data_IF_190046762114
#
_entry.id   IF_190046762114
#
_cell.length_a   1.000
_cell.length_b   1.000
_cell.length_c   1.000
_cell.angle_alpha   90.00
_cell.angle_beta   90.00
_cell.angle_gamma   90.00
#
_symmetry.space_group_name_H-M   'P 1'
#
loop_
_entity.id
_entity.type
_entity.pdbx_description
1 polymer ?
#
# COMPACT_ATOMS: atom_id res chain seq x y z
N UNK A 1 9.41 -8.37 -35.24
CA UNK A 1 8.30 -7.64 -34.60
C UNK A 1 7.41 -8.08 -33.45
N UNK A 2 7.42 -7.95 -32.18
CA UNK A 2 6.91 -8.61 -31.11
C UNK A 2 5.42 -8.37 -31.28
N UNK A 3 4.24 -8.85 -31.35
CA UNK A 3 2.96 -8.09 -31.36
C UNK A 3 2.48 -8.43 -29.84
N UNK A 4 2.68 -7.28 -29.04
CA UNK A 4 2.45 -6.76 -28.01
C UNK A 4 0.67 -6.89 -27.75
N UNK A 5 0.26 -8.37 -27.81
CA UNK A 5 -1.16 -8.66 -27.50
C UNK A 5 -1.46 -8.06 -26.15
N UNK A 6 -2.45 -6.97 -26.20
CA UNK A 6 -2.55 -6.03 -24.76
C UNK A 6 -3.85 -6.61 -24.51
N UNK A 7 -3.74 -7.56 -23.67
CA UNK A 7 -5.16 -8.43 -23.22
C UNK A 7 -5.72 -8.06 -21.78
N UNK A 8 -6.21 -7.73 -21.42
CA UNK A 8 -6.94 -7.36 -20.12
C UNK A 8 -7.23 -8.55 -18.86
N UNK A 9 -6.59 -8.31 -17.84
CA UNK A 9 -5.88 -9.54 -17.18
C UNK A 9 -7.70 -10.19 -16.92
N UNK A 10 -7.40 -11.69 -16.23
CA UNK A 10 -8.77 -12.40 -16.26
C UNK A 10 -9.78 -11.57 -15.05
N UNK A 11 -10.90 -11.26 -15.20
CA UNK A 11 -11.78 -10.68 -13.87
C UNK A 11 -11.31 -9.34 -14.49
N UNK A 12 -10.91 -8.43 -14.78
CA UNK A 12 -10.28 -7.15 -15.04
C UNK A 12 -11.55 -6.39 -15.60
N UNK A 13 -12.30 -6.90 -16.52
CA UNK A 13 -13.67 -6.76 -17.13
C UNK A 13 -14.72 -7.44 -17.00
N UNK A 14 -15.85 -6.73 -16.02
CA UNK A 14 -17.30 -7.52 -15.52
C UNK A 14 -18.25 -7.17 -16.85
N UNK A 15 -18.92 -7.65 -17.18
CA UNK A 15 -20.11 -7.43 -17.72
C UNK A 15 -21.06 -6.53 -17.23
N UNK A 16 -21.67 -5.87 -17.39
CA UNK A 16 -22.58 -4.35 -17.01
C UNK A 16 -23.58 -5.69 -16.50
N UNK A 17 -24.55 -5.41 -15.16
CA UNK A 17 -25.82 -6.06 -14.70
C UNK A 17 -26.71 -5.46 -15.29
N UNK A 18 -27.48 -6.04 -15.89
CA UNK A 18 -28.85 -5.18 -16.00
C UNK A 18 -29.78 -5.97 -15.26
N UNK A 19 -30.94 -4.93 -14.84
CA UNK A 19 -32.24 -5.68 -13.93
C UNK A 19 -33.34 -4.95 -14.84
N UNK A 20 -34.25 -5.20 -13.94
CA UNK A 20 -35.53 -4.69 -13.99
C UNK A 20 -36.24 -4.79 -15.63
N UNK A 21 -35.90 -6.05 -16.39
CA UNK A 21 -35.99 -6.60 -17.61
C UNK A 21 -36.74 -7.66 -18.08
N UNK A 22 -37.81 -7.44 -16.99
CA UNK A 22 -39.10 -8.71 -17.09
C UNK A 22 -38.75 -9.43 -16.23
N UNK A 23 -39.54 -10.57 -16.11
CA UNK A 23 -40.43 -11.44 -14.64
C UNK A 23 -38.86 -12.84 -14.94
N UNK A 24 -38.38 -13.42 -16.18
CA UNK A 24 -37.77 -14.40 -17.05
C UNK A 24 -36.83 -13.97 -16.96
N UNK A 25 -35.70 -12.76 -16.09
CA UNK A 25 -34.61 -12.52 -16.29
C UNK A 25 -34.13 -12.51 -15.07
N UNK A 26 -34.56 -13.06 -13.91
CA UNK A 26 -34.58 -13.55 -12.40
C UNK A 26 -34.32 -12.39 -11.90
N UNK A 27 -34.63 -11.41 -12.17
CA UNK A 27 -34.10 -9.79 -11.79
C UNK A 27 -35.36 -8.84 -12.32
N UNK A 28 -36.67 -9.17 -12.58
CA UNK A 28 -37.59 -8.22 -12.67
C UNK A 28 -38.33 -7.20 -11.86
N UNK A 29 -39.22 -7.33 -11.36
CA UNK A 29 -39.75 -6.45 -10.96
C UNK A 29 -39.00 -6.02 -9.49
N UNK A 30 -38.20 -5.97 -8.84
CA UNK A 30 -38.13 -5.67 -7.35
C UNK A 30 -36.43 -5.01 -8.40
N UNK A 31 -35.78 -5.72 -9.28
CA UNK A 31 -34.02 -5.52 -9.59
C UNK A 31 -32.99 -5.95 -8.68
N UNK A 32 -33.86 -6.93 -7.40
CA UNK A 32 -32.69 -7.49 -6.62
C UNK A 32 -32.66 -6.62 -5.47
N UNK A 33 -33.91 -5.61 -5.24
CA UNK A 33 -33.92 -4.48 -3.89
C UNK A 33 -34.55 -5.29 -2.74
N UNK A 34 -35.66 -6.19 -3.02
CA UNK A 34 -36.42 -7.23 -2.36
C UNK A 34 -37.83 -6.56 -2.32
N UNK A 35 -38.21 -6.34 -1.12
CA UNK A 35 -40.16 -5.49 -0.98
C UNK A 35 -39.64 -4.01 -0.68
N UNK A 36 -40.83 -3.75 0.08
CA UNK A 36 -40.77 -2.19 0.37
C UNK A 36 -39.55 -2.08 1.81
N UNK A 37 -38.86 -1.00 1.97
CA UNK A 37 -37.95 -0.14 2.84
C UNK A 37 -37.24 0.63 2.62
N UNK A 38 -36.33 0.70 3.67
CA UNK A 38 -35.52 2.23 3.07
C UNK A 38 -34.25 1.80 2.27
N UNK A 39 -33.40 0.90 2.02
CA UNK A 39 -32.58 0.10 1.36
C UNK A 39 -33.69 0.06 0.16
N UNK A 40 -34.49 0.19 -0.52
CA UNK A 40 -35.01 -0.34 -1.78
C UNK A 40 -35.75 0.75 -2.31
N UNK A 41 -35.46 1.94 -1.49
CA UNK A 41 -35.36 3.43 -2.40
C UNK A 41 -34.67 4.01 -2.81
N UNK A 42 -34.19 4.78 -4.10
CA UNK A 42 -33.45 5.68 -4.58
C UNK A 42 -32.80 6.39 -3.53
N UNK A 43 -31.07 6.30 -3.92
CA UNK A 43 -30.46 6.73 -2.55
C UNK A 43 -30.35 6.20 -1.28
N UNK A 44 -31.22 4.98 -0.85
CA UNK A 44 -31.55 4.26 0.28
C UNK A 44 -30.07 3.57 0.77
N UNK A 45 -29.53 4.27 1.10
CA UNK A 45 -28.11 4.28 1.96
C UNK A 45 -28.45 4.07 3.76
N UNK A 46 -28.42 2.92 4.15
CA UNK A 46 -28.06 3.32 6.21
C UNK A 46 -25.96 3.42 6.04
N UNK A 47 -25.86 4.50 6.69
CA UNK A 47 -24.40 4.17 6.68
C UNK A 47 -23.77 3.31 8.24
N UNK A 48 -22.48 2.95 8.02
CA UNK A 48 -21.88 2.02 8.80
C UNK A 48 -21.92 2.28 10.05
N UNK A 49 -22.63 1.88 11.26
CA UNK A 49 -23.06 2.18 12.57
C UNK A 49 -24.35 2.95 12.93
N UNK A 50 -25.18 2.80 11.56
CA UNK A 50 -26.64 3.46 12.15
C UNK A 50 -27.35 2.28 13.33
N UNK A 51 -28.07 2.65 14.21
CA UNK A 51 -28.54 2.05 15.24
C UNK A 51 -29.95 2.15 15.26
N UNK A 52 -30.69 2.66 14.26
CA UNK A 52 -32.24 2.58 14.07
C UNK A 52 -32.76 4.44 14.73
N UNK A 53 -31.78 4.96 15.36
CA UNK A 53 -31.98 6.40 15.70
C UNK A 53 -31.63 6.51 16.80
N UNK A 54 -31.20 5.66 17.68
CA UNK A 54 -30.23 4.95 18.84
C UNK A 54 -29.29 6.04 19.01
N UNK A 55 -28.39 6.48 19.73
CA UNK A 55 -26.94 7.33 19.65
C UNK A 55 -25.90 6.37 19.55
N UNK A 56 -25.31 6.01 18.51
CA UNK A 56 -24.36 5.07 18.24
C UNK A 56 -23.50 4.99 19.09
N UNK A 57 -23.37 3.51 19.21
CA UNK A 57 -22.44 3.02 19.90
C UNK A 57 -20.69 3.44 19.97
N UNK A 58 -20.16 4.21 19.12
CA UNK A 58 -18.73 5.08 19.44
C UNK A 58 -18.78 6.01 19.89
N UNK A 59 -20.44 7.00 19.90
CA UNK A 59 -20.76 8.17 20.64
C UNK A 59 -20.44 7.78 21.71
N UNK A 60 -21.46 6.97 22.42
CA UNK A 60 -21.70 6.57 23.78
C UNK A 60 -20.57 6.53 24.66
N UNK A 61 -19.53 5.64 23.57
CA UNK A 61 -18.03 5.29 24.35
C UNK A 61 -17.22 6.59 25.22
N UNK A 62 -16.74 6.99 25.86
CA UNK A 62 -15.72 7.58 26.52
C UNK A 62 -14.37 7.85 25.40
N UNK A 63 -14.12 9.28 24.59
CA UNK A 63 -12.70 9.82 24.74
C UNK A 63 -11.72 9.44 25.11
N UNK A 64 -10.82 8.63 24.02
CA UNK A 64 -9.10 8.15 24.60
C UNK A 64 -8.66 8.25 23.78
N UNK A 65 -7.32 9.13 24.29
CA UNK A 65 -6.12 8.93 23.70
C UNK A 65 -5.99 10.57 22.91
N UNK A 66 -4.86 10.19 22.06
CA UNK A 66 -4.45 11.34 21.25
C UNK A 66 -3.80 10.75 19.64
N UNK A 67 -3.77 11.34 19.08
CA UNK A 67 -2.94 11.31 17.33
C UNK A 67 -2.08 11.89 17.43
N UNK A 68 -0.61 11.71 17.05
CA UNK A 68 0.22 11.95 16.52
C UNK A 68 0.62 12.11 15.02
N UNK A 69 -0.04 11.81 14.49
CA UNK A 69 -0.31 12.10 12.67
C UNK A 69 1.00 12.96 12.22
N UNK A 70 0.29 14.34 12.84
CA UNK A 70 0.81 15.27 12.37
C UNK A 70 2.29 15.32 12.65
N UNK A 71 3.33 14.62 13.77
CA UNK A 71 4.35 14.78 14.18
C UNK A 71 4.97 13.32 13.88
N UNK A 72 4.40 12.22 13.24
CA UNK A 72 4.77 11.09 12.50
C UNK A 72 5.64 11.47 12.16
N UNK A 73 7.30 10.54 11.60
CA UNK A 73 7.96 10.57 10.67
C UNK A 73 7.44 9.10 10.25
N UNK A 74 7.25 9.47 8.63
CA UNK A 74 7.02 8.26 7.85
C UNK A 74 8.96 7.88 7.15
N UNK A 75 9.20 6.62 6.83
CA UNK A 75 10.21 6.44 6.33
C UNK A 75 9.84 5.16 5.47
N UNK A 76 10.29 5.60 3.82
CA UNK A 76 10.40 4.39 2.95
C UNK A 76 11.56 3.32 3.37
N UNK A 77 11.19 2.55 3.48
CA UNK A 77 11.90 0.61 3.51
C UNK A 77 12.15 0.48 2.25
N UNK A 78 13.75 0.13 2.56
CA UNK A 78 14.49 -0.66 1.44
C UNK A 78 15.24 -1.82 1.99
N UNK A 79 15.03 -2.80 1.45
CA UNK A 79 15.65 -4.10 2.58
C UNK A 79 16.99 -3.99 1.70
N UNK A 80 17.66 -5.12 1.94
CA UNK A 80 19.20 -5.50 1.92
C UNK A 80 18.92 -6.28 0.43
N UNK A 81 17.88 -7.13 0.30
CA UNK A 81 17.44 -8.13 -0.60
C UNK A 81 17.07 -7.16 -1.94
N UNK A 82 16.75 -6.14 -1.60
CA UNK A 82 16.71 -5.25 -3.06
C UNK A 82 17.40 -4.72 -3.37
N UNK A 83 18.61 -3.81 -2.48
CA UNK A 83 19.56 -3.70 -2.51
C UNK A 83 20.97 -4.27 -3.38
N UNK A 84 20.75 -5.93 -2.79
CA UNK A 84 21.95 -6.78 -4.19
C UNK A 84 20.82 -7.21 -5.00
N UNK A 85 19.95 -7.37 -5.41
CA UNK A 85 19.17 -6.73 -6.82
C UNK A 85 19.43 -6.28 -8.34
N UNK A 86 19.58 -5.13 -7.17
CA UNK A 86 19.57 -3.83 -8.02
C UNK A 86 20.95 -3.22 -7.82
N UNK A 87 21.92 -3.00 -7.53
CA UNK A 87 23.37 -2.61 -7.26
C UNK A 87 24.11 -3.40 -7.51
N UNK A 88 25.17 -2.65 -8.26
CA UNK A 88 26.15 -3.51 -8.51
C UNK A 88 27.63 -3.14 -7.42
N UNK A 89 28.37 -4.14 -7.41
CA UNK A 89 29.26 -3.86 -5.94
C UNK A 89 30.46 -2.66 -6.48
N UNK A 90 30.05 -2.19 -5.44
CA UNK A 90 30.94 -0.66 -5.06
C UNK A 90 30.36 0.61 -5.51
N UNK A 91 29.33 0.40 -5.64
CA UNK A 91 27.76 1.46 -5.94
C UNK A 91 27.44 2.36 -4.76
N UNK A 92 27.21 3.36 -5.01
CA UNK A 92 27.00 4.13 -3.67
C UNK A 92 25.53 4.10 -3.64
N UNK A 93 24.53 3.82 -2.62
CA UNK A 93 23.61 4.40 -2.35
C UNK A 93 22.95 4.94 -1.81
N UNK A 94 22.56 6.17 -2.25
CA UNK A 94 22.40 7.34 -2.28
C UNK A 94 20.80 7.86 -2.37
N UNK A 95 20.17 8.70 -1.65
CA UNK A 95 18.46 8.55 -2.09
C UNK A 95 18.42 9.15 -3.74
N UNK A 96 19.13 9.29 -3.91
CA UNK A 96 18.35 9.87 -5.74
C UNK A 96 18.73 8.47 -6.34
N UNK A 97 19.81 7.77 -6.33
CA UNK A 97 20.15 6.50 -6.99
C UNK A 97 18.86 5.27 -6.59
N UNK A 98 18.71 5.45 -5.19
CA UNK A 98 17.36 4.83 -4.67
C UNK A 98 16.15 5.13 -5.67
N UNK A 99 16.01 6.31 -5.93
CA UNK A 99 14.79 6.69 -6.88
C UNK A 99 14.74 6.41 -8.18
N UNK A 100 15.63 6.99 -8.92
CA UNK A 100 16.14 5.87 -10.26
C UNK A 100 16.27 4.38 -10.23
N UNK A 101 16.57 3.70 -9.29
CA UNK A 101 16.31 2.59 -9.06
C UNK A 101 15.02 1.86 -8.78
N UNK A 102 13.77 2.50 -8.29
CA UNK A 102 12.70 2.66 -8.27
C UNK A 102 12.00 2.05 -6.80
N UNK A 103 13.36 2.02 -5.78
CA UNK A 103 13.05 1.60 -4.45
C UNK A 103 12.67 2.47 -3.48
N UNK A 104 12.62 4.24 -4.07
CA UNK A 104 12.08 4.79 -3.44
C UNK A 104 11.13 5.79 -4.68
N UNK A 105 9.82 6.35 -3.80
CA UNK A 105 9.20 7.25 -4.80
C UNK A 105 9.81 8.49 -4.79
N UNK A 106 10.59 9.44 -3.71
CA UNK A 106 11.01 10.59 -3.95
C UNK A 106 11.77 10.76 -3.46
N UNK A 107 12.79 11.57 -3.76
CA UNK A 107 14.09 11.98 -3.20
C UNK A 107 13.90 12.85 -1.63
N UNK A 108 13.30 13.06 -1.41
CA UNK A 108 12.55 14.47 -0.15
C UNK A 108 12.10 13.30 0.99
N UNK A 109 11.59 11.80 0.72
CA UNK A 109 11.66 10.92 1.44
C UNK A 109 12.41 10.19 2.80
N UNK A 110 12.07 9.91 3.91
CA UNK A 110 13.23 9.24 4.71
C UNK A 110 13.11 7.97 4.74
N UNK A 111 14.52 8.06 3.86
CA UNK A 111 14.85 6.24 4.07
C UNK A 111 15.64 5.69 5.09
N UNK A 112 15.07 4.43 4.99
CA UNK A 112 15.32 3.25 6.40
C UNK A 112 15.72 2.43 6.02
N UNK A 113 17.31 1.71 5.57
CA UNK A 113 17.50 0.41 5.25
C UNK A 113 17.33 -0.30 6.21
N UNK A 114 16.47 -1.68 6.01
CA UNK A 114 16.28 -3.05 6.80
C UNK A 114 17.49 -3.96 6.20
N UNK A 115 17.57 -4.86 7.72
CA UNK A 115 18.22 -6.38 7.42
C UNK A 115 17.56 -7.32 6.51
N UNK A 116 16.42 -7.61 6.02
CA UNK A 116 15.93 -8.48 5.35
C UNK A 116 16.84 -8.82 3.95
N UNK A 117 17.02 -10.07 4.09
CA UNK A 117 17.89 -10.40 3.10
C UNK A 117 19.47 -11.01 3.50
N UNK A 118 20.11 -11.28 2.25
CA UNK A 118 21.51 -10.72 2.65
C UNK A 118 22.67 -10.38 1.71
N UNK A 119 23.34 -9.85 1.47
CA UNK A 119 24.24 -9.04 1.32
C UNK A 119 25.24 -9.23 1.04
N UNK A 120 26.08 -9.56 -0.46
CA UNK A 120 27.44 -10.04 -0.66
C UNK A 120 28.44 -8.95 -1.34
N UNK A 121 27.55 -8.05 -1.71
CA UNK A 121 28.11 -7.03 -2.62
C UNK A 121 28.83 -5.93 -1.91
N UNK A 122 29.94 -5.14 -1.74
CA UNK A 122 30.16 -4.42 -1.10
C UNK A 122 29.53 -2.59 -1.43
N UNK A 123 28.70 -2.28 -0.50
CA UNK A 123 27.77 -1.28 -1.05
C UNK A 123 28.62 -0.05 -0.35
N UNK A 124 28.53 1.27 -0.63
CA UNK A 124 28.63 2.57 0.31
C UNK A 124 27.08 3.05 0.86
N UNK A 125 26.71 3.13 2.17
CA UNK A 125 25.09 3.31 2.58
C UNK A 125 25.26 4.84 2.84
N UNK A 126 24.53 5.48 2.07
CA UNK A 126 24.58 7.31 2.63
C UNK A 126 23.33 7.31 2.92
N UNK A 127 22.35 7.23 3.77
CA UNK A 127 20.81 7.12 3.72
C UNK A 127 20.33 7.61 5.20
N UNK A 128 19.21 8.32 5.04
CA UNK A 128 19.05 8.49 7.15
C UNK A 128 18.78 7.60 8.18
N UNK A 129 18.54 6.38 8.05
CA UNK A 129 18.78 5.38 8.84
C UNK A 129 18.83 4.34 8.36
N UNK A 130 20.09 3.12 9.28
CA UNK A 130 19.93 1.65 8.98
C UNK A 130 19.55 1.18 10.01
N UNK A 131 19.28 0.05 9.75
CA UNK A 131 18.73 -0.82 11.09
C UNK A 131 19.84 -1.78 11.63
N UNK A 132 19.80 -2.02 12.86
CA UNK A 132 21.28 -2.59 13.31
C UNK A 132 21.66 -3.95 12.96
N UNK A 133 20.82 -4.82 12.90
CA UNK A 133 21.29 -6.23 12.05
C UNK A 133 21.78 -5.65 10.04
N UNK A 134 20.92 -4.45 9.87
CA UNK A 134 21.44 -4.13 7.82
C UNK A 134 22.61 -3.97 8.46
N UNK A 135 22.96 -2.67 9.78
CA UNK A 135 24.54 -2.71 9.36
C UNK A 135 25.69 -3.36 9.91
N UNK A 136 25.21 -4.82 10.35
CA UNK A 136 26.53 -5.55 10.79
C UNK A 136 26.45 -6.41 9.46
N UNK A 137 25.64 -6.63 8.58
CA UNK A 137 25.50 -7.29 7.07
C UNK A 137 26.24 -6.80 6.36
N UNK A 138 26.02 -5.21 6.26
CA UNK A 138 26.59 -4.54 5.42
C UNK A 138 28.27 -4.10 5.63
N UNK A 139 29.03 -4.45 6.75
CA UNK A 139 30.06 -4.24 7.20
C UNK A 139 30.57 -5.68 7.33
N UNK A 140 29.90 -6.47 7.43
CA UNK A 140 30.82 -8.15 6.86
C UNK A 140 30.74 -7.94 5.52
N UNK A 141 29.90 -7.79 4.44
CA UNK A 141 30.00 -7.94 3.13
C UNK A 141 30.97 -6.69 2.88
N UNK A 142 31.71 -5.87 3.76
CA UNK A 142 32.73 -4.94 3.44
C UNK A 142 32.29 -3.65 2.55
N UNK A 143 31.60 -3.19 2.71
CA UNK A 143 30.41 -2.05 2.79
C UNK A 143 30.81 -0.95 3.89
N UNK A 144 30.46 0.08 3.44
CA UNK A 144 30.68 1.31 4.48
C UNK A 144 28.92 1.92 4.36
N UNK A 145 28.54 2.42 6.25
CA UNK A 145 27.31 3.11 6.75
C UNK A 145 27.62 4.12 6.71
N UNK A 146 27.30 5.14 5.93
CA UNK A 146 27.25 6.96 6.35
C UNK A 146 25.54 7.18 6.78
N UNK A 147 25.49 7.76 8.01
CA UNK A 147 24.14 8.23 8.77
C UNK A 147 24.34 9.59 8.54
N UNK A 148 22.82 10.20 8.11
CA UNK A 148 22.95 11.48 8.04
C UNK A 148 21.93 12.55 8.71
#
# INVERSE_FOLDING_TARGET
>A
MSDFNLSAPYGANKKKRIVGRGSSSGRGSTAGKGNKGQQSRSGGKVYVGFEGGQMPLYRRIARRGFSNYWFKKEFAIVNLRDLEARFADGDTVNKETLVLKGLANKADELIKVLGDGELTKKLTVAVDKVSASAKEKIEKAGGSVAEK
#
